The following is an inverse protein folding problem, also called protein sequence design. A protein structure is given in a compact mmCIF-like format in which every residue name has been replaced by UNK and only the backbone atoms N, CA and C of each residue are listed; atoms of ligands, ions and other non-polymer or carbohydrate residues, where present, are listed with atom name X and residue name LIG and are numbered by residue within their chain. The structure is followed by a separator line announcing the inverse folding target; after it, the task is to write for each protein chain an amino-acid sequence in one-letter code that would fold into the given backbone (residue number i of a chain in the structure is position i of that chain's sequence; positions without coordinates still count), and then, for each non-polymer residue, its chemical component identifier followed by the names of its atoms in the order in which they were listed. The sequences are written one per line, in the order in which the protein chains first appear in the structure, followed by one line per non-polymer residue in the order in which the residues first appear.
data_IF_731985200811
#
_entry.id   IF_731985200811
#
_cell.length_a   1.000
_cell.length_b   1.000
_cell.length_c   1.000
_cell.angle_alpha   90.00
_cell.angle_beta   90.00
_cell.angle_gamma   90.00
#
_symmetry.space_group_name_H-M   'P 1'
#
loop_
_entity.id
_entity.type
_entity.pdbx_description
1 polymer ?
#
# COMPACT_ATOMS: atom_id res chain seq x y z
N UNK A 1 -18.97 -40.99 3.01
CA UNK A 1 -18.36 -39.52 4.40
C UNK A 1 -18.36 -38.76 3.55
N UNK A 2 -19.12 -37.71 3.25
CA UNK A 2 -18.78 -36.42 2.52
C UNK A 2 -17.21 -35.49 2.90
N UNK A 3 -16.45 -35.33 2.03
CA UNK A 3 -14.86 -34.47 2.52
C UNK A 3 -15.68 -33.09 2.63
N UNK A 4 -15.07 -32.88 4.15
CA UNK A 4 -15.79 -31.31 3.87
C UNK A 4 -14.49 -30.58 3.59
N UNK A 5 -14.88 -29.66 2.86
CA UNK A 5 -14.15 -28.69 2.32
C UNK A 5 -14.46 -27.48 2.63
N UNK A 6 -12.81 -26.81 3.30
CA UNK A 6 -13.06 -25.32 3.06
C UNK A 6 -13.20 -24.55 2.06
N UNK A 7 -13.82 -23.62 1.71
CA UNK A 7 -14.34 -22.42 0.47
C UNK A 7 -13.49 -21.66 0.78
N UNK A 8 -12.47 -21.06 -0.02
CA UNK A 8 -11.91 -19.57 -0.19
C UNK A 8 -12.24 -19.05 -0.32
N UNK A 9 -12.69 -17.72 -0.72
CA UNK A 9 -13.15 -16.52 -1.19
C UNK A 9 -12.23 -15.20 -1.29
N UNK A 10 -12.07 -14.58 -2.29
CA UNK A 10 -11.59 -13.73 -2.86
C UNK A 10 -12.91 -12.81 -2.71
N UNK A 11 -13.38 -11.64 -1.59
CA UNK A 11 -13.75 -11.05 -1.94
C UNK A 11 -15.12 -10.81 -1.48
N UNK A 12 -15.74 -9.95 -1.69
CA UNK A 12 -17.34 -9.62 -0.78
C UNK A 12 -18.06 -10.36 -1.40
N UNK A 13 -18.63 -10.54 -2.29
CA UNK A 13 -19.46 -10.93 -2.78
C UNK A 13 -19.30 -12.58 -3.49
N UNK A 14 -18.53 -13.05 -3.28
CA UNK A 14 -18.45 -14.23 -3.51
C UNK A 14 -18.47 -15.03 -2.28
N UNK A 15 -18.16 -14.30 -0.74
CA UNK A 15 -18.37 -14.43 0.19
C UNK A 15 -20.12 -14.49 1.17
N UNK A 16 -20.91 -13.67 -0.12
CA UNK A 16 -21.80 -13.37 0.40
C UNK A 16 -22.81 -14.99 -0.13
N UNK A 17 -22.53 -15.34 -1.28
CA UNK A 17 -22.92 -16.73 -2.01
C UNK A 17 -22.56 -18.07 -1.38
N UNK A 18 -21.17 -17.70 -0.66
CA UNK A 18 -20.71 -19.36 0.29
C UNK A 18 -21.47 -18.83 1.49
N UNK A 19 -21.60 -17.79 2.22
CA UNK A 19 -22.65 -17.83 3.26
C UNK A 19 -24.34 -17.82 2.69
N UNK A 20 -24.76 -18.23 1.89
CA UNK A 20 -26.07 -18.40 1.55
C UNK A 20 -26.46 -19.29 1.25
N UNK A 21 -25.57 -19.66 1.11
CA UNK A 21 -25.00 -21.41 0.83
C UNK A 21 -24.83 -22.11 2.11
N UNK A 22 -24.28 -22.07 2.59
CA UNK A 22 -24.26 -22.70 4.26
C UNK A 22 -22.98 -23.10 4.26
N UNK A 23 -22.17 -23.42 3.53
CA UNK A 23 -21.12 -23.75 3.23
C UNK A 23 -19.97 -22.81 4.13
N UNK A 24 -18.69 -23.70 5.00
CA UNK A 24 -17.76 -23.52 5.52
C UNK A 24 -16.47 -22.50 4.49
N UNK A 25 -16.06 -21.23 5.19
CA UNK A 25 -15.65 -20.57 4.13
C UNK A 25 -14.40 -20.05 5.05
N UNK A 26 -13.57 -18.91 4.43
CA UNK A 26 -12.66 -18.33 4.78
C UNK A 26 -12.65 -17.09 3.66
N UNK A 27 -12.34 -16.03 4.15
CA UNK A 27 -12.81 -14.90 3.58
C UNK A 27 -11.28 -13.90 3.59
N UNK A 28 -10.89 -13.28 2.02
CA UNK A 28 -10.09 -12.63 2.12
C UNK A 28 -10.23 -11.37 2.16
N UNK A 29 -9.95 -10.46 2.26
CA UNK A 29 -10.21 -8.61 2.28
C UNK A 29 -8.80 -8.27 2.18
N UNK A 30 -8.58 -8.18 0.86
CA UNK A 30 -7.54 -7.12 0.10
C UNK A 30 -8.12 -5.50 -0.08
N UNK A 31 -9.61 -5.34 -0.16
CA UNK A 31 -10.11 -3.77 0.13
C UNK A 31 -11.73 -4.24 0.34
N UNK A 32 -11.64 -3.07 0.99
CA UNK A 32 -13.47 -2.73 0.99
C UNK A 32 -14.17 -2.77 0.20
N UNK A 33 -15.01 -3.46 -0.34
CA UNK A 33 -15.21 -3.62 -1.83
C UNK A 33 -16.37 -2.36 -2.18
N UNK A 34 -16.96 -1.77 -0.41
CA UNK A 34 -17.66 -0.63 -1.12
C UNK A 34 -17.44 0.41 -0.32
N UNK A 35 -15.73 0.38 -0.20
CA UNK A 35 -14.98 1.85 0.56
C UNK A 35 -14.96 2.76 -0.47
N UNK A 36 -15.40 2.90 -1.81
CA UNK A 36 -15.66 4.01 -3.13
C UNK A 36 -16.81 5.01 -2.16
N UNK A 37 -16.10 6.24 -2.57
CA UNK A 37 -17.39 7.30 -2.72
C UNK A 37 -18.77 6.68 -2.84
N UNK A 38 -19.15 5.97 -4.25
CA UNK A 38 -20.06 5.71 -4.89
C UNK A 38 -21.03 4.69 -4.74
N UNK A 39 -20.65 4.43 -3.21
CA UNK A 39 -21.25 3.29 -2.42
C UNK A 39 -21.91 4.31 -1.03
N UNK A 40 -21.62 5.26 -0.86
CA UNK A 40 -21.75 6.60 0.45
C UNK A 40 -22.53 6.02 1.50
N UNK A 41 -23.96 6.49 0.59
CA UNK A 41 -25.39 6.01 1.16
C UNK A 41 -25.48 4.68 1.50
N UNK A 42 -25.28 3.70 0.86
CA UNK A 42 -25.40 2.51 1.04
C UNK A 42 -24.19 1.71 1.75
N UNK A 43 -23.42 2.32 2.53
CA UNK A 43 -21.80 1.56 3.28
C UNK A 43 -22.45 1.29 4.17
N UNK A 44 -23.09 1.89 5.33
CA UNK A 44 -24.02 1.45 6.45
C UNK A 44 -24.43 0.07 6.30
N UNK A 45 -25.33 -0.26 5.26
CA UNK A 45 -26.27 -1.65 5.10
C UNK A 45 -24.99 -2.27 4.69
N UNK A 46 -24.23 -2.49 4.02
CA UNK A 46 -22.87 -2.92 3.43
C UNK A 46 -22.04 -3.52 4.50
N UNK A 47 -21.66 -2.43 5.17
CA UNK A 47 -21.13 -2.92 6.10
C UNK A 47 -21.56 -3.87 7.40
N UNK A 48 -22.37 -3.89 7.59
CA UNK A 48 -23.34 -4.84 8.11
C UNK A 48 -23.46 -6.11 7.98
N UNK A 49 -23.98 -6.44 6.56
CA UNK A 49 -23.95 -7.54 5.87
C UNK A 49 -22.34 -7.88 6.13
N UNK A 50 -21.31 -7.08 5.60
CA UNK A 50 -19.70 -7.44 5.48
C UNK A 50 -19.69 -8.25 6.83
N UNK A 51 -19.75 -7.25 8.44
CA UNK A 51 -19.97 -8.34 9.34
C UNK A 51 -20.54 -8.96 9.81
N UNK A 52 -21.86 -9.33 8.99
CA UNK A 52 -22.13 -10.88 9.28
C UNK A 52 -21.33 -11.97 8.91
N UNK A 53 -20.85 -11.72 7.21
CA UNK A 53 -19.30 -12.07 6.74
C UNK A 53 -18.68 -12.74 7.15
N UNK A 54 -18.04 -11.88 8.18
CA UNK A 54 -16.43 -11.98 8.77
C UNK A 54 -16.52 -12.93 10.02
N UNK A 55 -17.89 -12.69 10.76
CA UNK A 55 -18.85 -13.35 11.99
C UNK A 55 -18.53 -14.82 11.76
N UNK A 56 -19.32 -14.92 10.54
CA UNK A 56 -19.24 -16.68 10.15
C UNK A 56 -18.19 -17.20 9.07
N UNK A 57 -17.38 -16.54 8.76
CA UNK A 57 -15.97 -16.97 8.04
C UNK A 57 -15.26 -17.62 9.31
N UNK A 58 -14.83 -19.30 9.01
CA UNK A 58 -13.93 -19.96 9.93
C UNK A 58 -12.67 -18.99 10.31
N UNK A 59 -12.12 -18.37 9.20
CA UNK A 59 -11.78 -17.08 9.36
C UNK A 59 -11.28 -16.45 8.27
N UNK A 60 -10.83 -14.93 8.93
CA UNK A 60 -10.56 -13.89 8.02
C UNK A 60 -9.51 -12.94 7.85
N UNK A 61 -9.07 -13.66 6.56
CA UNK A 61 -7.52 -12.61 5.72
C UNK A 61 -7.47 -11.21 6.06
N UNK A 62 -6.82 -10.34 6.43
CA UNK A 62 -6.49 -8.87 5.87
C UNK A 62 -5.56 -8.91 5.41
N UNK A 63 -5.62 -7.96 4.29
CA UNK A 63 -3.77 -7.09 3.86
C UNK A 63 -3.63 -5.78 4.76
N UNK A 64 -4.58 -5.54 5.37
CA UNK A 64 -4.32 -4.39 5.92
C UNK A 64 -4.92 -4.48 7.81
N UNK A 65 -4.25 -4.25 8.81
CA UNK A 65 -4.80 -4.15 10.17
C UNK A 65 -5.14 -3.04 10.12
N UNK A 66 -5.98 -1.70 9.97
CA UNK A 66 -7.16 -0.88 9.21
C UNK A 66 -7.95 -1.41 8.86
N UNK A 67 -7.81 -2.29 8.02
CA UNK A 67 -9.28 -3.18 7.52
C UNK A 67 -10.31 -3.77 8.96
N UNK A 68 -9.23 -4.61 9.94
CA UNK A 68 -9.56 -4.87 11.50
C UNK A 68 -10.35 -3.87 12.00
N UNK A 69 -9.75 -2.41 12.12
CA UNK A 69 -10.12 -1.64 12.94
C UNK A 69 -11.64 -1.26 12.31
N UNK A 70 -11.82 -0.64 11.38
CA UNK A 70 -12.43 -0.51 10.32
C UNK A 70 -14.45 -1.66 10.44
N UNK A 71 -13.82 -2.83 10.63
CA UNK A 71 -14.97 -3.50 10.74
C UNK A 71 -14.95 -4.47 11.99
N UNK A 72 -14.86 -4.38 13.31
CA UNK A 72 -15.02 -3.91 14.67
C UNK A 72 -15.93 -4.72 14.51
N UNK A 73 -15.27 -6.64 14.71
CA UNK A 73 -15.76 -7.73 15.05
C UNK A 73 -14.58 -8.53 15.88
N UNK A 74 -14.54 -8.13 17.10
CA UNK A 74 -13.82 -8.67 18.25
C UNK A 74 -13.89 -9.90 18.30
N UNK A 75 -14.99 -11.12 17.73
CA UNK A 75 -15.07 -12.07 18.74
C UNK A 75 -14.65 -13.09 16.66
N UNK A 76 -14.36 -12.22 15.63
CA UNK A 76 -13.61 -13.05 14.56
C UNK A 76 -12.72 -13.34 14.07
N UNK A 77 -11.95 -14.55 13.87
CA UNK A 77 -10.85 -14.73 13.69
C UNK A 77 -9.74 -14.17 12.84
N UNK A 78 -8.96 -13.29 12.99
CA UNK A 78 -8.69 -12.69 11.73
C UNK A 78 -6.94 -12.81 11.83
N UNK A 79 -6.25 -13.23 10.37
CA UNK A 79 -4.95 -13.00 10.06
C UNK A 79 -4.63 -11.69 9.41
N UNK A 80 -3.61 -11.27 9.66
CA UNK A 80 -3.21 -10.22 9.02
C UNK A 80 -2.26 -10.35 8.42
N UNK A 81 -2.50 -10.30 7.03
CA UNK A 81 -1.17 -11.22 6.56
C UNK A 81 -1.03 -9.51 4.92
N UNK A 82 -0.10 -8.60 5.42
CA UNK A 82 -0.02 -7.44 4.16
C UNK A 82 0.45 -8.25 3.08
N UNK A 83 0.65 -7.52 2.65
CA UNK A 83 1.47 -7.41 1.06
C UNK A 83 2.98 -6.87 0.95
N UNK A 84 3.80 -8.03 1.64
CA UNK A 84 5.19 -7.49 1.83
C UNK A 84 6.48 -8.08 0.56
N UNK A 85 7.27 -7.89 0.64
CA UNK A 85 8.29 -7.90 -0.05
C UNK A 85 8.56 -9.41 -0.66
N UNK A 86 8.59 -9.73 -2.01
CA UNK A 86 8.47 -11.07 -2.53
C UNK A 86 9.95 -11.45 -2.05
N UNK A 87 10.22 -12.83 -1.49
CA UNK A 87 11.20 -13.57 -1.23
C UNK A 87 12.41 -14.13 -2.65
N UNK A 88 11.83 -13.58 -3.67
CA UNK A 88 12.72 -13.79 -4.69
C UNK A 88 13.95 -13.03 -4.47
N UNK A 89 13.66 -11.73 -4.11
CA UNK A 89 15.08 -10.97 -4.30
C UNK A 89 15.55 -10.35 -3.07
N UNK A 90 15.39 -11.80 -2.11
CA UNK A 90 16.41 -11.94 -0.58
C UNK A 90 17.78 -11.52 -0.77
N UNK A 91 18.14 -11.89 -2.03
CA UNK A 91 19.97 -11.59 -1.97
C UNK A 91 20.23 -10.45 -2.98
N UNK A 92 19.25 -9.74 -2.84
CA UNK A 92 19.58 -8.06 -3.42
C UNK A 92 20.46 -7.32 -2.12
N UNK A 93 21.22 -6.68 -2.47
CA UNK A 93 21.84 -5.77 -1.37
C UNK A 93 21.20 -4.42 -0.99
N UNK A 94 20.69 -4.07 -0.04
CA UNK A 94 20.31 -3.42 1.01
C UNK A 94 21.53 -1.81 1.17
N UNK A 95 20.89 -0.52 0.37
CA UNK A 95 21.59 0.65 0.26
C UNK A 95 21.33 1.43 0.59
N UNK A 96 21.83 2.23 1.78
CA UNK A 96 21.25 3.23 2.34
C UNK A 96 21.69 4.19 1.65
N UNK A 97 20.46 5.70 1.88
CA UNK A 97 21.46 6.78 0.95
C UNK A 97 22.51 7.40 1.25
N UNK A 98 23.21 8.03 0.68
CA UNK A 98 24.24 8.66 1.20
C UNK A 98 24.27 10.66 0.59
N UNK A 99 22.73 11.11 0.12
CA UNK A 99 22.74 11.99 -0.32
C UNK A 99 23.70 13.27 0.16
N UNK A 100 24.47 13.99 -1.25
CA UNK A 100 25.17 15.20 -0.87
C UNK A 100 24.60 16.53 -1.45
N UNK A 101 23.81 16.15 -2.26
CA UNK A 101 23.38 17.58 -3.01
C UNK A 101 21.58 17.49 -2.97
N UNK A 102 21.41 19.04 -2.97
CA UNK A 102 20.04 19.00 -2.54
C UNK A 102 19.63 18.78 -4.10
N UNK A 103 19.36 17.76 -5.00
CA UNK A 103 18.72 17.11 -6.02
C UNK A 103 18.23 15.78 -5.40
N UNK A 104 16.59 15.91 -5.60
CA UNK A 104 15.77 14.67 -5.09
C UNK A 104 15.13 14.22 -6.11
N UNK A 105 15.45 12.78 -5.94
CA UNK A 105 14.35 12.28 -7.16
C UNK A 105 13.15 11.48 -6.80
N UNK A 106 12.60 11.90 -6.59
CA UNK A 106 10.75 11.45 -5.83
C UNK A 106 10.00 10.53 -7.21
N UNK A 107 9.65 9.74 -6.72
CA UNK A 107 9.24 8.36 -7.45
C UNK A 107 7.80 7.67 -6.79
N UNK A 108 6.85 8.10 -7.50
CA UNK A 108 6.07 6.64 -7.53
C UNK A 108 5.82 5.46 -8.40
N UNK A 109 5.83 3.99 -7.64
CA UNK A 109 6.02 2.71 -8.15
C UNK A 109 4.82 2.52 -8.04
N UNK A 110 3.65 1.70 -9.25
CA UNK A 110 2.61 0.93 -9.34
C UNK A 110 1.47 1.54 -10.08
N UNK A 111 0.10 1.19 -9.97
CA UNK A 111 -0.67 1.64 -11.21
C UNK A 111 -1.26 3.06 -10.45
N UNK A 112 -1.03 3.76 -11.57
CA UNK A 112 -0.90 5.56 -11.23
C UNK A 112 -2.59 6.15 -11.63
N UNK A 113 -3.29 6.15 -10.46
CA UNK A 113 -4.56 6.61 -10.31
C UNK A 113 -5.19 7.61 -9.48
N UNK A 114 -4.19 7.78 -8.65
CA UNK A 114 -4.52 9.10 -7.06
C UNK A 114 -4.53 10.27 -7.52
N UNK A 115 -5.50 11.07 -7.11
CA UNK A 115 -5.07 12.10 -7.79
C UNK A 115 -4.51 13.11 -6.76
N UNK A 116 -4.14 12.71 -5.24
CA UNK A 116 -3.16 13.30 -4.52
C UNK A 116 -1.60 13.53 -5.16
N UNK A 117 -1.46 11.80 -5.32
CA UNK A 117 -0.17 11.56 -6.30
C UNK A 117 0.15 12.43 -7.53
N UNK A 118 -1.28 12.49 -8.87
CA UNK A 118 -0.93 13.40 -8.98
C UNK A 118 -0.81 14.95 -9.18
N UNK A 119 -0.84 15.41 -8.14
CA UNK A 119 -0.71 16.40 -7.04
C UNK A 119 0.28 16.95 -6.50
N UNK A 120 1.20 15.80 -6.26
CA UNK A 120 2.42 15.80 -5.73
C UNK A 120 3.26 16.39 -7.02
N UNK A 121 3.18 15.12 -7.94
CA UNK A 121 3.97 15.25 -9.46
C UNK A 121 4.21 16.66 -9.28
N UNK A 122 2.61 17.52 -9.78
CA UNK A 122 2.70 18.74 -10.26
C UNK A 122 3.32 19.68 -9.64
N UNK A 123 3.14 19.88 -8.33
CA UNK A 123 3.98 20.78 -7.49
C UNK A 123 5.53 20.31 -7.47
N UNK A 124 6.10 18.79 -7.65
CA UNK A 124 7.24 19.20 -8.19
C UNK A 124 7.44 19.84 -9.30
N UNK A 125 7.11 19.57 -10.74
CA UNK A 125 7.31 20.17 -11.66
C UNK A 125 7.14 21.71 -11.55
N UNK A 126 6.21 22.19 -11.22
CA UNK A 126 5.87 23.63 -10.92
C UNK A 126 6.58 24.43 -10.20
N UNK A 127 7.13 23.81 -8.67
CA UNK A 127 7.87 24.76 -7.48
C UNK A 127 9.09 24.17 -7.29
N UNK A 128 10.15 23.02 -7.91
CA UNK A 128 11.59 22.70 -7.81
C UNK A 128 11.79 21.90 -8.56
N UNK A 129 12.11 22.59 -9.47
CA UNK A 129 12.63 22.38 -10.85
C UNK A 129 14.12 21.65 -10.69
N UNK A 130 14.96 21.81 -9.43
CA UNK A 130 16.00 21.19 -9.17
C UNK A 130 15.81 20.08 -8.87
N UNK A 131 14.40 19.19 -8.40
CA UNK A 131 13.98 17.87 -8.15
C UNK A 131 13.51 17.09 -9.86
N UNK A 132 13.46 15.82 -9.27
CA UNK A 132 12.96 14.94 -10.38
C UNK A 132 11.51 14.14 -9.59
N UNK A 133 10.60 14.07 -10.45
CA UNK A 133 9.56 13.04 -10.20
C UNK A 133 9.50 12.30 -11.16
N UNK A 134 9.77 11.00 -10.61
CA UNK A 134 9.60 9.41 -11.80
C UNK A 134 8.46 9.09 -11.44
N UNK A 135 7.49 8.41 -12.75
CA UNK A 135 6.55 7.60 -12.78
C UNK A 135 7.29 5.98 -13.15
N UNK A 136 7.00 5.48 -12.30
CA UNK A 136 7.17 3.65 -12.71
C UNK A 136 5.42 3.07 -12.37
N UNK A 137 5.15 2.55 -13.43
CA UNK A 137 3.55 2.19 -13.92
C UNK A 137 2.96 2.54 -14.86
N UNK A 138 1.76 1.95 -14.97
CA UNK A 138 0.62 2.37 -16.34
C UNK A 138 -0.69 3.08 -15.50
N UNK A 139 -0.81 3.85 -16.15
CA UNK A 139 -2.09 5.13 -16.04
C UNK A 139 -3.03 3.95 -16.53
N UNK A 140 -3.87 3.05 -15.60
CA UNK A 140 -4.96 2.00 -16.43
C UNK A 140 -6.23 3.04 -17.07
N UNK A 141 -6.48 4.43 -16.80
CA UNK A 141 -7.55 5.60 -17.40
C UNK A 141 -7.16 6.38 -18.41
N UNK A 142 -7.86 6.39 -19.48
CA UNK A 142 -7.24 7.41 -20.31
C UNK A 142 -6.51 8.58 -19.81
N UNK A 143 -7.66 9.09 -18.93
CA UNK A 143 -7.73 10.80 -18.45
C UNK A 143 -6.86 10.91 -17.54
N UNK A 144 -6.16 9.68 -16.79
CA UNK A 144 -5.32 10.12 -15.98
C UNK A 144 -3.35 9.87 -16.92
N UNK A 145 -3.44 9.14 -18.17
CA UNK A 145 -2.57 9.17 -18.53
C UNK A 145 -1.94 10.32 -19.54
N UNK A 146 -3.43 10.87 -20.38
CA UNK A 146 -3.35 12.51 -20.73
C UNK A 146 -2.65 13.42 -19.62
N UNK A 147 -3.07 13.62 -18.45
CA UNK A 147 -2.77 13.99 -17.55
C UNK A 147 -1.04 14.43 -17.20
N UNK A 148 -0.58 13.06 -17.07
CA UNK A 148 0.95 12.86 -17.09
C UNK A 148 1.11 13.15 -18.61
N UNK A 149 0.95 13.17 -19.35
CA UNK A 149 1.58 13.60 -21.23
C UNK A 149 1.37 15.09 -20.90
N UNK A 150 0.46 15.74 -20.85
CA UNK A 150 0.33 17.26 -20.42
C UNK A 150 1.30 17.59 -19.57
N UNK A 151 1.74 16.84 -18.15
CA UNK A 151 2.32 17.44 -17.46
C UNK A 151 4.20 17.24 -17.72
N UNK A 152 4.08 15.95 -18.13
CA UNK A 152 5.92 15.99 -18.93
C UNK A 152 5.64 16.83 -20.10
N UNK A 153 5.41 17.68 -20.98
CA UNK A 153 5.08 19.07 -22.00
C UNK A 153 5.33 20.01 -20.99
N UNK A 154 5.00 20.29 -19.64
CA UNK A 154 4.93 21.16 -19.32
C UNK A 154 6.15 21.42 -18.39
N UNK A 155 6.84 20.28 -17.49
CA UNK A 155 7.84 19.96 -16.58
C UNK A 155 8.47 19.38 -17.16
N UNK A 156 9.68 19.47 -17.44
CA UNK A 156 10.74 18.46 -18.34
C UNK A 156 11.73 17.83 -16.82
N UNK A 157 11.04 17.87 -16.02
CA UNK A 157 11.77 17.09 -14.70
C UNK A 157 10.39 16.19 -14.36
N UNK A 158 9.85 15.83 -14.46
CA UNK A 158 8.79 14.92 -14.55
C UNK A 158 8.61 13.90 -15.86
N UNK A 159 8.87 12.54 -15.38
CA UNK A 159 9.35 11.58 -16.02
C UNK A 159 8.25 10.42 -15.82
N UNK A 160 7.61 9.44 -16.88
CA UNK A 160 6.96 8.53 -16.98
C UNK A 160 8.31 7.21 -17.71
N UNK A 161 8.29 6.20 -17.01
CA UNK A 161 9.06 4.90 -16.94
C UNK A 161 8.33 3.66 -17.42
N UNK A 162 7.26 3.85 -17.16
CA UNK A 162 6.31 2.86 -17.84
C UNK A 162 6.02 1.59 -17.23
N UNK A 163 5.86 0.40 -17.80
CA UNK A 163 5.68 -1.04 -17.26
C UNK A 163 6.59 -1.58 -16.43
N UNK A 164 6.61 -2.08 -15.54
CA UNK A 164 8.37 -3.12 -14.75
C UNK A 164 7.32 -4.31 -14.92
N UNK A 165 8.60 -5.42 -14.47
CA UNK A 165 8.21 -7.03 -13.71
C UNK A 165 8.34 -7.21 -12.42
N UNK A 166 7.74 -6.63 -11.61
CA UNK A 166 7.28 -7.00 -10.23
C UNK A 166 8.11 -8.87 -9.91
N UNK A 167 9.07 -9.05 -9.31
CA UNK A 167 9.81 -8.08 -8.40
C UNK A 167 11.57 -7.80 -9.46
N UNK A 168 11.75 -7.89 -10.39
CA UNK A 168 12.76 -8.07 -11.34
C UNK A 168 13.07 -7.23 -11.67
N UNK A 169 12.49 -6.49 -11.95
CA UNK A 169 13.14 -4.65 -12.06
C UNK A 169 13.25 -3.77 -11.04
N UNK A 170 12.74 -4.49 -9.61
CA UNK A 170 12.98 -3.58 -8.52
C UNK A 170 14.18 -2.91 -7.93
N UNK A 171 14.98 -3.44 -8.34
CA UNK A 171 16.59 -2.89 -7.81
C UNK A 171 16.79 -2.28 -8.63
N UNK A 172 16.43 -2.12 -9.78
CA UNK A 172 16.85 -1.07 -10.82
C UNK A 172 16.22 0.06 -10.71
N UNK A 173 14.78 -0.13 -10.37
CA UNK A 173 13.94 1.43 -9.67
C UNK A 173 14.29 1.43 -8.58
N UNK A 174 14.36 1.34 -7.67
CA UNK A 174 14.62 1.90 -6.20
C UNK A 174 15.94 2.22 -5.79
N UNK A 175 17.09 1.45 -6.76
CA UNK A 175 18.25 2.22 -6.50
C UNK A 175 18.34 3.72 -7.54
N UNK A 176 17.26 4.00 -8.03
CA UNK A 176 17.37 4.93 -9.21
C UNK A 176 16.91 6.42 -8.30
N UNK A 177 16.61 5.97 -7.10
CA UNK A 177 15.43 7.24 -6.86
C UNK A 177 15.60 6.96 -5.03
N UNK A 178 15.34 8.33 -4.83
CA UNK A 178 15.68 8.54 -3.88
C UNK A 178 14.66 8.92 -2.74
N UNK A 179 13.42 9.49 -2.71
CA UNK A 179 12.05 8.76 -2.34
C UNK A 179 11.16 8.36 -2.60
N UNK A 180 10.18 7.61 -2.23
CA UNK A 180 9.14 6.94 -2.25
C UNK A 180 8.18 7.80 -2.31
N UNK A 181 6.93 7.89 -3.24
CA UNK A 181 5.76 8.71 -2.68
C UNK A 181 4.47 8.45 -2.95
N UNK A 182 3.89 7.77 -1.13
CA UNK A 182 2.75 6.77 -1.90
C UNK A 182 1.57 7.88 -1.00
N UNK A 183 1.64 9.12 -1.47
CA UNK A 183 0.35 9.92 -1.18
C UNK A 183 -0.75 9.42 -1.88
N UNK A 184 -1.58 8.52 -1.34
CA UNK A 184 -3.05 7.95 -1.85
C UNK A 184 -4.07 8.68 -1.96
N UNK A 185 -4.11 9.25 -0.83
CA UNK A 185 -5.15 10.46 -0.47
C UNK A 185 -6.18 10.25 0.30
N UNK A 186 -7.33 10.65 0.78
CA UNK A 186 -8.16 10.26 1.85
C UNK A 186 -9.64 10.38 1.35
N UNK A 187 -9.71 10.72 0.07
CA UNK A 187 -11.15 10.41 -0.64
C UNK A 187 -11.70 9.18 -0.82
N UNK A 188 -11.28 7.89 -0.39
CA UNK A 188 -11.93 7.25 0.19
C UNK A 188 -11.55 6.43 1.50
N UNK A 189 -12.87 5.39 1.52
CA UNK A 189 -12.13 4.72 2.87
C UNK A 189 -10.72 3.51 2.44
N UNK A 190 -10.83 2.77 1.75
CA UNK A 190 -9.71 2.33 1.30
C UNK A 190 -8.02 2.97 1.35
N UNK A 191 -8.05 4.51 0.69
CA UNK A 191 -7.22 5.10 0.75
C UNK A 191 -6.49 5.68 2.27
N UNK A 192 -7.71 5.43 3.33
CA UNK A 192 -7.45 5.70 4.71
C UNK A 192 -6.78 4.50 5.69
N UNK A 193 -7.35 3.46 4.94
CA UNK A 193 -6.83 2.05 5.58
C UNK A 193 -6.22 0.90 4.94
N UNK A 194 -5.60 1.25 4.05
CA UNK A 194 -4.82 0.45 3.55
C UNK A 194 -3.45 0.28 3.84
N UNK A 195 -2.62 -0.94 3.97
CA UNK A 195 -1.48 -1.27 4.41
C UNK A 195 -0.67 -1.57 2.55
N UNK A 196 -0.19 -0.66 1.84
CA UNK A 196 0.50 -0.63 0.88
C UNK A 196 1.43 -1.71 0.83
N UNK A 197 1.78 -2.27 -0.59
CA UNK A 197 3.35 -3.44 -0.64
C UNK A 197 4.64 -1.77 -0.79
N UNK A 198 4.42 -0.67 -1.09
CA UNK A 198 5.17 0.35 -0.80
C UNK A 198 5.87 0.51 0.20
N UNK A 199 4.96 0.81 1.27
CA UNK A 199 5.77 0.54 2.65
C UNK A 199 6.79 -0.35 3.25
N UNK A 200 6.79 -1.93 2.64
CA UNK A 200 7.87 -2.54 2.78
C UNK A 200 8.74 -2.98 1.25
N UNK A 201 8.35 -2.62 0.35
CA UNK A 201 9.32 -1.81 -0.55
C UNK A 201 10.44 -1.13 -0.33
N UNK A 202 9.71 -0.05 0.09
CA UNK A 202 10.81 1.28 0.54
C UNK A 202 11.72 1.15 2.03
N UNK A 203 11.16 0.21 2.53
CA UNK A 203 11.90 0.08 3.55
C UNK A 203 13.02 -1.23 3.14
N UNK A 204 12.97 -1.81 2.21
CA UNK A 204 13.57 -2.82 2.00
C UNK A 204 14.84 -2.21 1.14
N UNK A 205 14.81 -1.14 0.30
CA UNK A 205 15.45 -0.96 -0.36
C UNK A 205 16.22 0.79 0.55
N UNK A 206 15.43 0.67 1.85
CA UNK A 206 15.68 2.01 2.26
C UNK A 206 15.74 3.53 1.37
N UNK A 207 14.43 3.61 0.79
CA UNK A 207 13.86 4.51 0.09
C UNK A 207 13.30 5.60 1.16
N UNK A 208 13.01 6.47 1.69
CA UNK A 208 12.23 7.21 2.74
C UNK A 208 10.49 7.23 2.11
N UNK A 209 9.98 7.10 2.70
CA UNK A 209 8.56 7.17 1.74
C UNK A 209 8.13 8.74 2.83
N UNK A 210 7.02 9.29 1.75
CA UNK A 210 6.34 10.24 2.15
C UNK A 210 4.78 10.16 1.79
N UNK A 211 3.87 9.74 3.06
CA UNK A 211 2.36 9.57 2.72
C UNK A 211 1.42 10.58 3.07
N UNK A 212 0.36 10.74 2.70
CA UNK A 212 -0.95 11.68 3.16
C UNK A 212 -1.59 11.35 4.96
N UNK A 213 -0.92 12.60 5.42
CA UNK A 213 -1.18 12.24 6.95
C UNK A 213 -2.34 12.11 6.88
N UNK A 214 -2.92 11.60 8.13
CA UNK A 214 -4.36 11.03 8.62
C UNK A 214 -4.65 9.60 8.19
N UNK A 215 -3.89 8.90 7.79
CA UNK A 215 -4.10 7.50 7.12
C UNK A 215 -3.38 6.73 8.16
N UNK A 216 -3.78 5.19 8.22
CA UNK A 216 -2.99 3.81 8.47
C UNK A 216 -1.30 3.80 8.14
N UNK A 217 -1.75 4.25 7.03
CA UNK A 217 0.13 3.79 6.38
C UNK A 217 0.88 5.17 6.69
N UNK A 218 0.07 6.68 7.07
CA UNK A 218 0.73 7.71 7.53
C UNK A 218 1.56 7.13 9.07
N UNK A 219 0.66 6.67 9.73
CA UNK A 219 0.70 5.95 11.39
C UNK A 219 1.72 4.68 10.60
N UNK A 220 1.77 3.89 10.11
CA UNK A 220 2.56 3.02 9.86
C UNK A 220 4.03 3.53 9.68
N UNK A 221 4.45 4.27 9.03
CA UNK A 221 5.84 5.11 8.33
C UNK A 221 6.26 5.86 9.56
N UNK A 222 5.32 6.65 10.68
CA UNK A 222 5.66 7.18 11.78
C UNK A 222 6.56 6.33 12.76
N UNK A 223 5.52 5.14 12.95
CA UNK A 223 5.94 4.05 13.84
C UNK A 223 7.58 3.01 13.54
N UNK A 224 7.61 2.61 12.03
CA UNK A 224 8.41 2.55 11.50
C UNK A 224 9.88 3.81 11.54
N UNK A 225 9.33 4.41 11.91
CA UNK A 225 10.62 6.04 11.35
C UNK A 225 11.14 5.59 9.83
N UNK A 226 10.36 5.45 9.15
CA UNK A 226 10.79 5.17 7.65
C UNK A 226 10.54 5.68 6.74
N UNK A 227 10.11 7.35 7.28
CA UNK A 227 9.36 8.64 6.10
C UNK A 227 8.80 9.52 6.98
N UNK A 228 8.09 10.55 6.15
CA UNK A 228 7.26 11.78 6.76
C UNK A 228 6.03 11.56 6.47
N UNK A 229 4.68 12.08 7.01
CA UNK A 229 3.82 12.26 6.60
C UNK A 229 3.60 13.92 6.00
N UNK A 230 2.49 14.14 5.27
CA UNK A 230 2.57 15.73 4.97
C UNK A 230 1.21 15.83 4.60
N UNK A 231 0.38 16.95 4.56
CA UNK A 231 -1.00 17.68 3.88
C UNK A 231 -0.83 16.96 2.46
N UNK A 232 -1.20 16.60 1.76
CA UNK A 232 -1.59 16.23 0.40
C UNK A 232 -2.57 16.76 -0.35
N UNK A 233 -3.83 17.52 0.63
CA UNK A 233 -4.71 18.03 0.20
C UNK A 233 -4.57 19.59 -0.99
N UNK A 234 -3.63 20.21 -1.28
CA UNK A 234 -3.59 21.25 -2.05
C UNK A 234 -2.15 21.08 -2.56
N UNK A 235 -1.86 22.14 -3.48
CA UNK A 235 -0.31 21.97 -3.95
C UNK A 235 0.24 23.19 -3.06
N UNK A 236 -0.34 23.81 -2.55
CA UNK A 236 0.28 24.58 -1.72
C UNK A 236 1.03 24.09 -0.14
N UNK A 237 -0.05 23.12 0.39
CA UNK A 237 0.26 22.68 1.71
C UNK A 237 1.47 21.61 1.48
N UNK A 238 1.76 20.73 0.37
CA UNK A 238 2.79 20.04 -0.26
C UNK A 238 4.08 20.88 -0.14
N UNK A 239 3.88 21.60 -1.29
CA UNK A 239 4.90 22.52 -1.13
C UNK A 239 5.38 23.04 -0.21
N UNK A 240 4.79 23.56 1.13
CA UNK A 240 5.01 24.05 1.97
C UNK A 240 5.87 22.93 2.85
N UNK A 241 5.32 21.92 2.89
CA UNK A 241 5.76 20.27 3.54
C UNK A 241 7.37 20.38 2.78
N UNK A 242 7.37 20.38 1.59
CA UNK A 242 8.83 19.45 0.79
C UNK A 242 9.89 20.98 0.97
N UNK A 243 9.59 21.78 1.41
CA UNK A 243 10.68 23.30 1.69
C UNK A 243 11.38 22.66 2.85
N UNK A 244 10.64 21.48 3.89
CA UNK A 244 11.02 21.76 5.34
C UNK A 244 12.20 20.14 4.91
N UNK A 245 11.97 20.29 3.36
CA UNK A 245 12.98 18.82 3.63
C UNK A 245 14.13 18.52 3.94
N UNK A 246 15.09 17.85 4.11
CA UNK A 246 16.52 18.20 4.01
C UNK A 246 17.55 17.08 4.34
N UNK A 247 18.39 16.99 3.15
CA UNK A 247 19.50 16.06 2.86
C UNK A 247 19.55 14.82 4.52
N UNK A 248 20.12 15.28 5.38
CA UNK A 248 20.25 15.23 6.69
C UNK A 248 18.95 14.18 6.90
N UNK A 249 17.84 14.86 7.01
CA UNK A 249 16.54 14.24 7.63
C UNK A 249 16.26 12.80 6.60
N UNK A 250 16.56 12.82 5.03
CA UNK A 250 16.12 11.78 3.93
C UNK A 250 17.40 10.66 5.03
N UNK A 251 19.08 11.08 4.83
CA UNK A 251 19.50 10.59 4.63
C UNK A 251 19.88 9.19 6.43
N UNK A 252 19.42 10.29 7.24
CA UNK A 252 18.74 9.50 8.51
C UNK A 252 17.85 8.85 8.48
N UNK A 253 16.76 8.65 7.82
CA UNK A 253 15.89 8.09 7.63
C UNK A 253 16.15 6.62 6.96
N UNK A 254 16.81 7.35 5.89
CA UNK A 254 16.98 5.64 5.17
C UNK A 254 18.08 4.82 6.20
N UNK A 255 19.22 5.46 7.16
CA UNK A 255 19.80 4.67 7.94
C UNK A 255 18.90 3.67 9.22
N UNK A 256 17.83 4.44 9.53
CA UNK A 256 16.78 3.71 10.47
C UNK A 256 16.06 2.20 9.48
N UNK A 257 15.89 2.68 8.68
CA UNK A 257 14.93 1.44 7.43
C UNK A 257 15.94 0.75 7.34
N UNK A 258 17.64 0.80 7.26
CA UNK A 258 18.84 0.02 6.96
C UNK A 258 18.51 -0.71 8.38
N UNK A 259 18.50 -0.60 9.39
CA UNK A 259 18.14 -1.09 10.69
C UNK A 259 17.24 -2.10 10.84
N UNK A 260 16.29 -2.12 10.21
CA UNK A 260 14.80 -2.68 10.26
C UNK A 260 15.62 -4.39 10.15
N UNK A 261 14.59 -5.19 10.80
CA UNK A 261 15.36 -6.42 9.58
C UNK A 261 14.63 -7.44 8.34
N UNK A 262 15.53 -7.63 7.84
CA UNK A 262 14.91 -7.91 6.45
C UNK A 262 13.59 -8.83 6.69
N UNK A 263 13.21 -9.87 7.91
CA UNK A 263 12.56 -10.64 8.13
C UNK A 263 11.00 -9.58 8.19
N UNK A 264 11.10 -8.67 9.03
CA UNK A 264 10.04 -8.27 8.94
C UNK A 264 8.97 -7.40 8.18
N UNK A 265 10.03 -7.05 6.20
CA UNK A 265 9.64 -6.51 5.49
C UNK A 265 9.05 -7.91 4.26
N UNK A 266 9.21 -9.07 4.61
CA UNK A 266 9.43 -10.31 3.18
C UNK A 266 8.09 -10.83 4.02
N UNK A 267 7.64 -11.44 2.85
CA UNK A 267 6.23 -12.24 3.13
C UNK A 267 6.18 -13.25 3.81
N UNK A 268 5.60 -13.79 4.70
CA UNK A 268 5.53 -15.21 5.29
C UNK A 268 3.83 -15.47 5.50
N UNK A 269 4.20 -17.41 4.76
CA UNK A 269 2.95 -17.75 5.50
C UNK A 269 3.13 -18.47 5.97
N UNK A 270 3.64 -18.30 7.40
CA UNK A 270 3.48 -19.28 8.40
C UNK A 270 2.29 -19.22 8.93
N UNK A 271 1.98 -17.77 9.64
CA UNK A 271 0.96 -17.72 10.79
C UNK A 271 -0.24 -18.56 9.75
N UNK A 272 -0.40 -18.57 8.55
CA UNK A 272 -1.52 -19.18 7.36
C UNK A 272 -1.95 -20.19 7.56
N UNK A 273 -0.43 -21.22 7.31
CA UNK A 273 -0.13 -22.30 7.39
C UNK A 273 -0.49 -22.92 8.76
N UNK A 274 -0.19 -22.76 9.71
CA UNK A 274 -0.49 -22.70 10.83
C UNK A 274 -1.81 -23.20 11.04
N UNK A 275 -2.71 -22.31 11.02
CA UNK A 275 -3.75 -21.82 11.29
C UNK A 275 -4.64 -22.97 10.45
N UNK A 276 -4.47 -23.40 8.97
CA UNK A 276 -5.15 -24.06 7.82
C UNK A 276 -4.98 -25.66 8.25
N UNK A 277 -3.51 -26.23 9.15
CA UNK A 277 -3.26 -27.30 9.64
C UNK A 277 -4.23 -27.33 10.68
N UNK A 278 -4.40 -26.45 11.66
CA UNK A 278 -5.42 -26.88 12.92
C UNK A 278 -7.08 -27.37 12.48
N UNK A 279 -6.91 -26.11 11.41
CA UNK A 279 -8.47 -26.62 10.83
C UNK A 279 -8.43 -27.73 10.04
N UNK A 280 -7.52 -28.37 9.27
CA UNK A 280 -7.58 -29.39 8.95
C UNK A 280 -7.34 -31.06 9.90
N UNK A 281 -7.01 -30.64 11.15
CA UNK A 281 -6.43 -31.50 12.07
C UNK A 281 -8.12 -31.79 13.05
N UNK A 282 -8.76 -30.48 13.33
CA UNK A 282 -10.15 -30.32 13.65
C UNK A 282 -10.87 -31.04 13.22
N UNK A 283 -10.82 -31.40 11.50
CA UNK A 283 -12.31 -31.57 10.89
C UNK A 283 -12.39 -33.40 10.45
N UNK A 284 -10.63 -33.96 11.02
CA UNK A 284 -10.54 -35.33 10.76
C UNK A 284 -11.14 -35.79 12.57
N UNK A 285 -11.60 -35.41 13.26
CA UNK A 285 -11.73 -35.95 14.22
C UNK A 285 -13.23 -35.33 14.43
#
# INVERSE_FOLDING_TARGET
KGQSCLYYSFGYFESIFLRLKGVPYAYEISDIAYGFPSFGKARPLLRAIDRNLVKNAQFTLLTSEGFKGFLNQPKARFIVQPNKVNRKIIGVERKPLNLKDDHFIFSFVGSIRYASMMRFARTIGKYFPQHEFHFHGVANVESTQKAIDDMMELYPNIKLFGDFKNPDDFEHIYNSVDVVVVTYGVESLNETILDPNKLYEGIFFCRPLIATKGTFLAEQIESYGCGISIDSSTEEAIRDSLRLLTIEQLNNISRKEYEIEREEVFDSMDNLSTLLEEICKKRKN
#
